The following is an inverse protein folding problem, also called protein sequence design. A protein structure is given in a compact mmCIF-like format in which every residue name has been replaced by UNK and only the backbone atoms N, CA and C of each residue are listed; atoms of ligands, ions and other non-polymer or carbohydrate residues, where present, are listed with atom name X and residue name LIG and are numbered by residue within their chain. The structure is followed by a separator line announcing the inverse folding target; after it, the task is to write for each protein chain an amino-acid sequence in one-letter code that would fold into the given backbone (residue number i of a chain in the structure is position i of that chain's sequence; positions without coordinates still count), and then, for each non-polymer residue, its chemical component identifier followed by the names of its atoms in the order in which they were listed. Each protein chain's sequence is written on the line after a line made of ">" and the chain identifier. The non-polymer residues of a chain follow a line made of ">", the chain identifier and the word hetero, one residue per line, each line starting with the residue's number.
data_IF_109463804378
#
_entry.id   IF_109463804378
#
_cell.length_a   1.000
_cell.length_b   1.000
_cell.length_c   1.000
_cell.angle_alpha   90.00
_cell.angle_beta   90.00
_cell.angle_gamma   90.00
#
_symmetry.space_group_name_H-M   'P 1'
#
loop_
_entity.id
_entity.type
_entity.pdbx_description
1 polymer ?
#
# COMPACT_ATOMS: atom_id res chain seq x y z
N UNK A 1 -14.27 -0.15 37.92
CA UNK A 1 -14.19 -1.86 38.70
C UNK A 1 -13.46 -1.88 37.21
N UNK A 2 -12.79 -2.61 37.03
CA UNK A 2 -11.90 -3.25 35.73
C UNK A 2 -11.68 -4.83 36.80
N UNK A 3 -12.29 -5.73 36.00
CA UNK A 3 -11.84 -7.12 35.61
C UNK A 3 -12.47 -7.98 34.86
N UNK A 4 -12.22 -8.06 33.98
CA UNK A 4 -12.41 -9.45 33.23
C UNK A 4 -11.39 -9.79 31.83
N UNK A 5 -10.30 -9.47 31.86
CA UNK A 5 -9.28 -9.57 30.73
C UNK A 5 -8.14 -11.04 31.23
N UNK A 6 -8.56 -11.71 31.94
CA UNK A 6 -7.96 -12.94 32.85
C UNK A 6 -8.44 -13.82 32.17
N UNK A 7 -7.89 -14.46 30.95
CA UNK A 7 -7.62 -15.67 30.45
C UNK A 7 -7.09 -15.77 29.26
N UNK A 8 -5.67 -15.30 29.50
CA UNK A 8 -4.86 -15.92 28.02
C UNK A 8 -5.00 -17.16 27.67
N UNK A 9 -5.35 -17.82 26.34
CA UNK A 9 -5.71 -19.03 26.18
C UNK A 9 -4.37 -19.49 25.72
N UNK A 10 -3.59 -20.16 26.24
CA UNK A 10 -2.87 -20.73 25.61
C UNK A 10 -2.09 -21.54 24.70
N UNK A 11 -3.37 -21.95 24.02
CA UNK A 11 -3.11 -22.32 22.86
C UNK A 11 -3.18 -21.07 21.91
N UNK A 12 -3.46 -19.90 21.84
CA UNK A 12 -2.98 -18.81 21.07
C UNK A 12 -1.84 -18.41 21.21
N UNK A 13 -1.20 -18.49 22.48
CA UNK A 13 0.34 -17.94 23.00
C UNK A 13 0.94 -19.10 22.41
N UNK A 14 0.57 -20.58 22.45
CA UNK A 14 1.74 -21.79 21.64
C UNK A 14 1.51 -21.38 19.70
N UNK A 15 0.66 -20.77 19.22
CA UNK A 15 0.15 -20.78 17.78
C UNK A 15 1.10 -19.68 17.31
N UNK A 16 1.10 -18.48 18.25
CA UNK A 16 1.94 -17.58 17.88
C UNK A 16 3.46 -17.53 18.49
N UNK A 17 3.74 -18.30 19.33
CA UNK A 17 5.31 -18.43 19.62
C UNK A 17 5.90 -19.60 18.83
N UNK A 18 4.83 -20.58 17.35
CA UNK A 18 5.38 -21.25 17.20
C UNK A 18 5.44 -20.62 15.98
N UNK A 19 4.94 -20.14 15.33
CA UNK A 19 5.11 -18.94 13.86
C UNK A 19 5.82 -18.08 14.27
N UNK A 20 6.75 -17.26 15.59
CA UNK A 20 7.56 -16.60 15.51
C UNK A 20 8.87 -17.42 15.34
N UNK A 21 9.10 -18.72 15.69
CA UNK A 21 9.98 -19.70 16.11
C UNK A 21 10.57 -20.25 14.36
N UNK A 22 8.90 -20.60 13.56
CA UNK A 22 9.55 -21.12 12.47
C UNK A 22 10.01 -19.90 11.05
N UNK A 23 9.33 -19.07 11.50
CA UNK A 23 10.08 -17.80 10.57
C UNK A 23 11.15 -18.09 9.79
N UNK A 24 12.07 -17.34 11.01
CA UNK A 24 13.63 -17.22 11.09
C UNK A 24 14.44 -18.31 9.92
N UNK A 25 13.52 -19.61 10.14
CA UNK A 25 14.55 -20.58 9.82
C UNK A 25 13.72 -20.92 8.15
N UNK A 26 12.70 -19.89 7.91
CA UNK A 26 12.60 -20.11 6.46
C UNK A 26 13.10 -18.86 5.26
N UNK A 27 13.83 -17.59 5.92
CA UNK A 27 13.88 -17.06 5.64
C UNK A 27 15.27 -16.74 4.62
N UNK A 28 16.23 -17.70 4.71
CA UNK A 28 17.15 -17.64 3.94
C UNK A 28 17.24 -17.90 2.44
N UNK A 29 15.91 -18.30 1.76
CA UNK A 29 14.83 -18.51 0.89
C UNK A 29 14.27 -17.52 0.06
N UNK A 30 13.86 -16.57 0.65
CA UNK A 30 12.80 -15.90 0.08
C UNK A 30 13.32 -14.63 -0.11
N UNK A 31 13.25 -14.08 -2.05
CA UNK A 31 13.57 -12.89 -2.32
C UNK A 31 13.58 -12.02 -2.18
N UNK A 32 14.49 -10.70 -2.04
CA UNK A 32 14.18 -9.28 -1.10
C UNK A 32 13.13 -8.99 -0.86
N UNK A 33 11.82 -8.83 -1.79
CA UNK A 33 10.71 -8.01 -1.27
C UNK A 33 10.11 -8.84 -0.72
N UNK A 34 10.03 -10.22 0.10
CA UNK A 34 9.07 -11.06 1.08
C UNK A 34 9.50 -10.37 2.18
N UNK A 35 11.44 -10.36 2.18
CA UNK A 35 12.24 -10.44 3.32
C UNK A 35 11.75 -8.94 4.15
N UNK A 36 11.40 -7.28 3.35
CA UNK A 36 11.13 -6.23 3.33
C UNK A 36 9.96 -6.33 3.87
N UNK A 37 8.56 -6.96 3.49
CA UNK A 37 7.41 -7.60 3.78
C UNK A 37 7.06 -7.84 5.42
N UNK A 38 8.08 -8.67 5.48
CA UNK A 38 7.98 -9.34 7.14
C UNK A 38 9.10 -8.52 8.26
N UNK A 39 10.02 -7.59 7.81
CA UNK A 39 10.47 -6.45 8.19
C UNK A 39 9.84 -5.46 8.73
N UNK A 40 9.01 -4.85 7.81
CA UNK A 40 7.80 -4.13 8.05
C UNK A 40 7.03 -4.56 9.18
N UNK A 41 6.75 -5.69 9.10
CA UNK A 41 5.76 -6.22 10.02
C UNK A 41 6.54 -6.23 11.51
N UNK A 42 7.43 -6.53 11.85
CA UNK A 42 8.29 -6.55 13.01
C UNK A 42 8.79 -4.81 13.57
N UNK A 43 9.44 -4.06 12.92
CA UNK A 43 9.12 -2.54 13.01
C UNK A 43 8.14 -1.89 13.42
N UNK A 44 6.77 -2.36 12.87
CA UNK A 44 5.32 -1.75 13.01
C UNK A 44 5.24 -2.30 14.45
N UNK A 45 5.38 -3.10 14.92
CA UNK A 45 5.68 -3.69 16.81
C UNK A 45 6.15 -3.05 17.40
N UNK A 46 7.30 -2.17 17.27
CA UNK A 46 7.80 -0.85 18.38
C UNK A 46 7.68 -0.18 17.96
N UNK A 47 6.98 1.01 16.91
CA UNK A 47 6.71 1.95 16.52
C UNK A 47 5.32 2.44 17.16
N UNK A 48 5.33 3.75 17.21
CA UNK A 48 3.61 4.18 17.22
C UNK A 48 2.37 3.80 16.17
N UNK A 49 1.36 3.54 16.64
CA UNK A 49 0.58 3.30 15.32
C UNK A 49 0.53 4.21 14.38
N UNK A 50 0.67 4.98 14.86
CA UNK A 50 0.78 6.32 13.43
C UNK A 50 1.82 6.54 12.56
N UNK A 51 3.20 5.75 13.07
CA UNK A 51 3.81 5.77 12.29
C UNK A 51 4.27 4.42 11.10
N UNK A 52 3.72 3.50 12.07
CA UNK A 52 3.13 2.31 11.28
C UNK A 52 2.04 2.52 10.24
N UNK A 53 1.33 3.53 10.68
CA UNK A 53 0.39 3.49 9.30
C UNK A 53 0.96 4.03 8.10
N UNK A 54 1.53 5.14 8.65
CA UNK A 54 1.95 6.01 7.54
C UNK A 54 3.36 4.91 6.64
N UNK A 55 4.28 4.06 7.20
CA UNK A 55 4.85 2.89 6.72
C UNK A 55 3.98 2.45 5.27
N UNK A 56 3.07 1.79 6.06
CA UNK A 56 1.95 0.81 4.99
C UNK A 56 1.23 1.37 3.88
N UNK A 57 1.04 3.21 4.38
CA UNK A 57 0.42 3.68 3.06
C UNK A 57 1.29 3.99 2.38
N UNK A 58 3.13 4.54 2.65
CA UNK A 58 3.78 4.85 1.47
C UNK A 58 3.81 3.08 0.98
N UNK A 59 4.40 1.77 1.35
CA UNK A 59 4.32 0.95 1.02
C UNK A 59 2.98 0.26 -0.21
N UNK A 60 1.79 1.07 0.06
CA UNK A 60 0.74 0.81 -1.21
C UNK A 60 0.86 1.66 -1.94
N UNK A 61 1.46 3.12 -1.83
CA UNK A 61 1.88 3.76 -3.41
C UNK A 61 2.73 3.32 -3.65
N UNK A 62 4.09 2.78 -3.51
CA UNK A 62 5.66 2.53 -3.98
C UNK A 62 4.85 0.98 -4.72
N UNK A 63 4.18 -0.07 -4.20
CA UNK A 63 3.55 -1.32 -5.27
C UNK A 63 2.70 -0.95 -5.92
N UNK A 64 1.73 0.35 -5.67
CA UNK A 64 1.00 0.50 -7.38
C UNK A 64 1.64 1.30 -8.29
N UNK A 65 2.74 2.14 -8.03
CA UNK A 65 3.82 2.55 -8.74
C UNK A 65 4.76 1.70 -9.50
N UNK A 66 4.87 0.63 -8.76
CA UNK A 66 5.83 -0.30 -9.17
C UNK A 66 5.18 -1.36 -10.38
N UNK A 67 3.74 -1.48 -10.08
CA UNK A 67 2.56 -1.54 -10.72
C UNK A 67 2.49 -1.22 -12.17
N UNK A 68 2.32 0.20 -12.02
CA UNK A 68 2.11 0.89 -13.08
C UNK A 68 3.26 0.87 -13.94
N UNK A 69 4.61 1.22 -13.43
CA UNK A 69 5.62 1.31 -14.50
C UNK A 69 5.70 0.17 -14.80
N UNK A 70 5.63 -1.21 -14.48
CA UNK A 70 5.70 -2.31 -14.75
C UNK A 70 4.75 -2.69 -16.21
N UNK A 71 3.68 -2.16 -16.15
CA UNK A 71 2.40 -2.06 -17.17
C UNK A 71 3.11 -0.74 -18.38
N UNK A 72 3.44 0.20 -18.18
CA UNK A 72 4.07 1.13 -19.04
C UNK A 72 5.03 0.67 -19.84
N UNK A 73 6.19 -0.13 -19.24
CA UNK A 73 7.49 -0.30 -19.81
C UNK A 73 7.31 -1.89 -20.88
N UNK A 74 5.86 -2.20 -20.75
CA UNK A 74 5.09 -3.45 -21.44
C UNK A 74 5.42 -3.22 -22.84
N UNK A 75 5.98 -4.08 -23.85
CA UNK A 75 5.36 -4.05 -25.04
C UNK A 75 4.19 -4.26 -25.69
N UNK A 76 3.49 -3.35 -25.00
CA UNK A 76 1.63 -3.35 -25.46
C UNK A 76 1.08 -2.26 -26.30
N UNK A 77 -0.02 -2.73 -26.73
CA UNK A 77 -0.91 -1.56 -27.13
C UNK A 77 -1.56 -0.61 -26.24
N UNK A 78 -0.94 0.86 -26.75
CA UNK A 78 -0.84 1.74 -26.10
C UNK A 78 -2.64 1.89 -24.95
N UNK A 79 -3.69 1.57 -26.04
CA UNK A 79 -5.02 1.46 -25.27
C UNK A 79 -4.84 0.07 -24.40
N UNK A 80 -4.39 -0.66 -24.28
CA UNK A 80 -4.08 -2.12 -23.44
C UNK A 80 -3.59 -1.49 -22.03
N UNK A 81 -2.39 -0.86 -22.32
CA UNK A 81 -1.63 -0.47 -21.39
C UNK A 81 -2.51 0.90 -20.20
N UNK A 82 -3.19 1.85 -20.84
CA UNK A 82 -3.72 2.41 -20.46
C UNK A 82 -5.08 1.59 -19.57
N UNK A 83 -5.65 1.20 -20.30
CA UNK A 83 -6.66 0.36 -19.49
C UNK A 83 -6.08 -0.62 -18.17
N UNK A 84 -4.58 -0.92 -18.48
CA UNK A 84 -4.44 -2.00 -17.69
C UNK A 84 -3.74 -0.94 -15.93
N UNK A 85 -3.61 0.12 -16.64
CA UNK A 85 -3.10 1.42 -15.22
C UNK A 85 -4.42 1.74 -14.99
N UNK A 86 -5.19 1.83 -15.74
CA UNK A 86 -6.81 2.02 -14.84
C UNK A 86 -7.34 1.05 -14.03
N UNK A 87 -7.08 0.32 -14.42
CA UNK A 87 -7.67 -1.12 -12.95
C UNK A 87 -6.37 -1.36 -12.11
N UNK A 88 -5.42 -1.15 -12.54
CA UNK A 88 -4.03 -0.98 -11.41
C UNK A 88 -5.00 0.67 -10.28
N UNK A 89 -5.40 1.64 -11.02
CA UNK A 89 -5.05 2.69 -10.26
C UNK A 89 -6.91 2.33 -9.44
N UNK A 90 -7.66 2.00 -9.87
CA UNK A 90 -9.25 1.36 -9.40
C UNK A 90 -9.09 0.53 -8.46
N UNK A 91 -7.92 -0.44 -8.42
CA UNK A 91 -7.42 -1.49 -7.17
C UNK A 91 -7.03 -0.79 -6.05
N UNK A 92 -6.46 0.35 -6.34
CA UNK A 92 -5.45 1.20 -5.34
C UNK A 92 -6.62 1.93 -4.66
N UNK A 93 -7.76 2.81 -5.42
CA UNK A 93 -8.68 3.55 -4.63
C UNK A 93 -9.24 2.35 -3.84
N UNK A 94 -9.90 1.27 -4.19
CA UNK A 94 -10.62 0.53 -3.10
C UNK A 94 -9.95 0.04 -1.81
N UNK A 95 -8.44 -0.45 -2.12
CA UNK A 95 -7.41 -0.21 -0.96
C UNK A 95 -7.80 0.56 -0.08
N UNK A 96 -7.14 2.08 -0.60
CA UNK A 96 -7.04 3.01 -0.02
C UNK A 96 -8.11 3.28 0.81
N UNK A 97 -9.25 3.57 0.40
CA UNK A 97 -10.91 3.77 1.02
C UNK A 97 -11.21 2.46 2.20
N UNK A 98 -10.54 1.44 1.97
CA UNK A 98 -10.86 0.49 2.99
C UNK A 98 -9.97 0.67 4.09
N UNK A 99 -8.93 1.02 3.82
CA UNK A 99 -7.66 1.09 4.87
C UNK A 99 -8.39 2.91 5.63
N UNK A 100 -8.62 3.85 5.09
CA UNK A 100 -8.69 4.91 5.58
C UNK A 100 -9.72 4.74 6.70
N UNK A 101 -11.16 4.00 5.89
CA UNK A 101 -11.97 3.54 6.97
C UNK A 101 -11.94 2.97 8.04
N UNK A 102 -10.77 1.78 7.85
CA UNK A 102 -10.10 0.81 9.25
C UNK A 102 -9.60 2.06 10.00
N UNK A 103 -8.58 2.89 9.28
CA UNK A 103 -7.71 3.30 10.44
C UNK A 103 -8.58 5.04 10.75
N UNK A 104 -9.61 5.13 10.28
CA UNK A 104 -9.99 6.77 10.62
C UNK A 104 -10.64 6.41 12.20
N UNK A 105 -10.75 7.53 13.07
CA UNK A 105 -11.31 7.57 14.26
C UNK A 105 -12.52 7.78 13.86
N UNK A 106 -13.10 8.55 12.98
CA UNK A 106 -14.67 8.77 12.62
C UNK A 106 -14.59 8.59 10.60
N UNK A 107 -15.96 9.34 10.05
CA UNK A 107 -15.69 8.98 8.90
C UNK A 107 -15.09 10.21 7.96
N UNK A 108 -14.64 11.59 9.00
CA UNK A 108 -14.08 12.77 8.29
C UNK A 108 -12.79 12.45 8.67
N UNK A 109 -12.34 11.89 9.25
CA UNK A 109 -10.71 10.93 9.49
C UNK A 109 -10.23 10.20 8.36
N UNK A 110 -11.59 9.70 8.40
CA UNK A 110 -11.24 8.12 7.57
C UNK A 110 -11.31 9.24 5.92
N UNK A 111 -12.22 10.08 5.18
CA UNK A 111 -11.97 10.67 4.21
C UNK A 111 -11.11 11.60 4.02
N UNK A 112 -10.34 12.27 5.15
CA UNK A 112 -9.01 13.29 5.31
C UNK A 112 -7.61 12.46 4.77
N UNK A 113 -7.78 10.94 5.36
CA UNK A 113 -6.65 9.51 5.30
C UNK A 113 -6.87 9.29 3.90
N UNK A 114 -8.25 9.30 3.26
CA UNK A 114 -8.12 8.54 1.68
C UNK A 114 -7.32 9.90 1.22
N UNK A 115 -7.96 11.19 1.12
CA UNK A 115 -7.34 11.80 0.37
C UNK A 115 -6.12 12.44 0.03
N UNK A 116 -5.46 12.12 1.54
CA UNK A 116 -3.77 11.58 1.71
C UNK A 116 -3.43 10.58 0.79
N UNK A 117 -3.89 9.51 0.82
CA UNK A 117 -3.56 8.92 -0.02
C UNK A 117 -3.41 9.14 -1.47
N UNK A 118 -4.34 9.94 -1.95
CA UNK A 118 -4.73 9.62 -3.46
C UNK A 118 -3.66 10.92 -3.88
N UNK A 119 -3.01 11.93 -2.60
CA UNK A 119 -2.40 12.95 -3.33
C UNK A 119 -1.11 12.10 -2.89
N UNK A 120 -0.87 11.92 -2.00
CA UNK A 120 0.97 10.82 -2.24
C UNK A 120 0.95 10.26 -3.48
N UNK A 121 -0.15 9.33 -4.41
CA UNK A 121 -0.54 8.70 -5.10
C UNK A 121 0.00 9.29 -6.34
N UNK A 122 -0.58 10.63 -6.48
CA UNK A 122 -0.45 11.57 -7.46
C UNK A 122 0.86 12.19 -7.62
N UNK A 123 1.47 12.86 -6.55
CA UNK A 123 2.98 13.12 -6.49
C UNK A 123 3.91 11.89 -6.99
N UNK A 124 3.25 10.54 -6.78
CA UNK A 124 4.08 9.50 -7.15
C UNK A 124 4.35 9.14 -8.50
N UNK A 125 3.29 9.29 -9.00
CA UNK A 125 2.93 9.63 -10.40
C UNK A 125 3.69 10.60 -11.22
N UNK A 126 3.02 11.98 -10.76
CA UNK A 126 3.76 12.91 -10.87
C UNK A 126 5.86 13.14 -11.10
N UNK A 127 6.58 12.64 -10.19
CA UNK A 127 7.37 11.83 -10.58
C UNK A 127 8.16 10.79 -10.82
N UNK A 128 7.26 9.89 -11.40
CA UNK A 128 7.28 9.13 -12.47
C UNK A 128 7.52 9.36 -13.89
N UNK A 129 6.99 10.17 -13.96
CA UNK A 129 7.39 10.84 -15.65
C UNK A 129 8.27 11.01 -15.87
N UNK A 130 8.69 11.93 -15.05
CA UNK A 130 10.15 12.04 -15.90
C UNK A 130 10.81 11.03 -16.42
N UNK A 131 10.82 9.48 -15.67
CA UNK A 131 11.43 8.34 -16.27
C UNK A 131 11.05 8.00 -17.31
N UNK A 132 9.95 8.62 -18.13
CA UNK A 132 9.28 8.41 -19.23
C UNK A 132 8.93 9.28 -20.24
N UNK A 133 8.96 8.71 -21.61
CA UNK A 133 8.71 9.42 -22.54
C UNK A 133 7.83 8.99 -23.33
N UNK A 134 7.21 9.87 -24.96
CA UNK A 134 6.46 9.24 -25.60
C UNK A 134 4.71 8.81 -24.97
N UNK A 135 3.95 8.08 -25.47
CA UNK A 135 2.79 7.28 -25.10
C UNK A 135 2.89 6.72 -23.81
N UNK A 136 3.73 6.52 -23.40
CA UNK A 136 4.01 6.29 -21.71
C UNK A 136 3.85 7.47 -20.55
N UNK A 137 4.11 8.53 -21.36
CA UNK A 137 4.35 9.84 -20.63
C UNK A 137 2.81 10.45 -20.99
N UNK A 138 2.21 10.46 -21.92
CA UNK A 138 0.77 10.45 -21.95
C UNK A 138 -0.03 9.90 -20.76
N UNK A 139 0.10 8.41 -20.90
CA UNK A 139 -0.84 7.87 -19.94
C UNK A 139 -0.90 8.27 -18.60
N UNK A 140 0.48 8.58 -18.13
CA UNK A 140 0.87 9.18 -17.01
C UNK A 140 0.50 10.51 -16.88
N UNK A 141 0.16 11.32 -17.51
CA UNK A 141 -0.43 13.12 -17.61
C UNK A 141 -1.87 12.93 -17.55
N UNK A 142 -2.27 11.87 -18.50
CA UNK A 142 -4.11 11.40 -18.05
C UNK A 142 -4.49 10.93 -16.68
N UNK A 143 -3.29 10.10 -16.23
CA UNK A 143 -3.54 9.75 -15.00
C UNK A 143 -3.41 10.68 -13.97
N UNK A 144 -2.31 11.47 -13.71
CA UNK A 144 -2.42 12.35 -12.69
C UNK A 144 -3.78 13.53 -12.80
N UNK A 145 -4.30 13.97 -13.59
CA UNK A 145 -5.35 14.32 -14.16
C UNK A 145 -6.49 14.00 -12.83
N UNK A 146 -6.56 12.80 -12.91
CA UNK A 146 -7.88 11.75 -12.49
C UNK A 146 -7.79 11.71 -11.72
N UNK A 147 -6.58 11.79 -11.17
CA UNK A 147 -6.57 11.86 -9.68
C UNK A 147 -6.92 12.88 -8.94
N UNK A 148 -6.57 14.06 -9.49
CA UNK A 148 -6.92 15.73 -9.38
C UNK A 148 -8.56 15.77 -9.14
N UNK A 149 -9.27 14.81 -9.67
CA UNK A 149 -10.59 15.15 -9.50
C UNK A 149 -11.57 14.79 -8.48
N UNK A 150 -10.97 13.43 -8.15
CA UNK A 150 -10.95 12.78 -6.76
C UNK A 150 -10.65 13.27 -5.44
N UNK A 151 -9.85 14.72 -4.82
CA UNK A 151 -8.94 14.87 -4.22
C UNK A 151 -10.45 16.15 -3.69
N UNK A 152 -11.41 16.25 -4.34
CA UNK A 152 -12.00 17.56 -4.28
C UNK A 152 -13.42 17.17 -3.50
#
# INVERSE_FOLDING_TARGET
>A
MFEDFGKPNLVTLLTVGLASAILPKLLPQMSPALGSAVKLVFDLLGESEAEATEELMEALVSSTIAEINKEISRPNDPQQTRRAVERTVTQFKRRARRRAQSWGANEHDGQHRYRRQLTKLREAVDRSKHQHAGSSRDILDDLGESLEETAY
#
